data_IF_955477832827
#
_entry.id   IF_955477832827
#
_cell.length_a   1.000
_cell.length_b   1.000
_cell.length_c   1.000
_cell.angle_alpha   90.00
_cell.angle_beta   90.00
_cell.angle_gamma   90.00
#
_symmetry.space_group_name_H-M   'P 1'
#
loop_
_entity.id
_entity.type
_entity.pdbx_description
1 polymer ?
#
# COMPACT_ATOMS: atom_id res chain seq x y z
N UNK A 1 11.11 4.87 -18.68
CA UNK A 1 11.40 3.03 -18.01
C UNK A 1 12.35 2.88 -17.42
N UNK A 2 11.99 3.17 -16.39
CA UNK A 2 13.38 2.20 -15.61
C UNK A 2 13.62 0.81 -16.52
N UNK A 3 15.13 0.82 -16.88
CA UNK A 3 15.26 -0.79 -17.54
C UNK A 3 15.02 -1.64 -16.23
N UNK A 4 15.20 -3.12 -17.27
CA UNK A 4 14.61 -4.24 -16.29
C UNK A 4 16.04 -4.00 -15.60
N UNK A 5 16.98 -4.07 -15.22
CA UNK A 5 18.28 -4.25 -14.62
C UNK A 5 18.78 -3.24 -13.66
N UNK A 6 18.33 -1.78 -14.25
CA UNK A 6 18.49 -0.60 -12.65
C UNK A 6 17.05 -1.22 -11.71
N UNK A 7 15.65 -2.09 -12.40
CA UNK A 7 14.78 -2.65 -11.58
C UNK A 7 15.02 -3.20 -10.73
N UNK A 8 15.95 -4.22 -10.90
CA UNK A 8 16.24 -5.66 -10.30
C UNK A 8 17.02 -5.29 -9.63
N UNK A 9 18.37 -4.46 -9.44
CA UNK A 9 19.32 -3.69 -8.71
C UNK A 9 18.61 -2.78 -7.71
N UNK A 10 17.46 -1.90 -8.00
CA UNK A 10 16.92 -1.19 -6.78
C UNK A 10 15.89 -2.23 -6.18
N UNK A 11 15.58 -3.07 -6.33
CA UNK A 11 14.49 -3.79 -5.79
C UNK A 11 15.29 -4.23 -4.49
N UNK A 12 16.01 -4.86 -4.01
CA UNK A 12 16.84 -5.17 -2.33
C UNK A 12 16.97 -3.74 -1.50
N UNK A 13 17.65 -2.89 -1.98
CA UNK A 13 17.26 -1.70 -1.10
C UNK A 13 16.16 -0.57 -0.74
N UNK A 14 15.35 -1.17 -2.15
CA UNK A 14 13.90 -0.49 -1.46
C UNK A 14 13.04 -1.75 -0.50
N UNK A 15 13.23 -2.67 -0.75
CA UNK A 15 12.88 -3.12 0.23
C UNK A 15 12.81 -3.07 1.34
N UNK A 16 14.55 -2.68 1.90
CA UNK A 16 14.95 -2.69 3.16
C UNK A 16 14.46 -1.14 3.42
N UNK A 17 14.48 -0.33 2.99
CA UNK A 17 14.04 0.95 3.07
C UNK A 17 12.42 1.18 3.39
N UNK A 18 11.73 0.60 2.88
CA UNK A 18 9.90 0.23 2.95
C UNK A 18 10.16 -0.33 4.56
N UNK A 19 10.91 -1.49 4.52
CA UNK A 19 10.43 -1.98 6.25
C UNK A 19 10.78 -1.04 7.27
N UNK A 20 12.30 -0.30 6.99
CA UNK A 20 12.71 0.61 8.15
C UNK A 20 11.82 1.66 8.54
N UNK A 21 11.27 2.29 7.19
CA UNK A 21 10.25 3.63 6.97
C UNK A 21 8.93 3.27 8.13
N UNK A 22 8.47 1.44 8.28
CA UNK A 22 7.74 1.08 8.84
C UNK A 22 7.71 1.64 10.24
N UNK A 23 8.77 0.89 10.81
CA UNK A 23 9.26 0.95 11.82
C UNK A 23 9.33 2.72 12.32
N UNK A 24 9.74 3.18 11.62
CA UNK A 24 9.90 4.92 11.70
C UNK A 24 8.66 5.17 11.96
N UNK A 25 7.49 5.11 11.18
CA UNK A 25 6.27 5.43 11.01
C UNK A 25 5.61 4.84 12.96
N UNK A 26 5.74 3.72 13.07
CA UNK A 26 5.55 2.78 14.28
C UNK A 26 6.25 3.68 15.84
N UNK A 27 7.33 4.20 15.62
CA UNK A 27 8.03 4.99 16.86
C UNK A 27 7.32 6.08 16.78
N UNK A 28 6.96 6.69 15.88
CA UNK A 28 6.14 7.86 15.74
C UNK A 28 4.58 7.91 16.77
N UNK A 29 3.95 8.83 17.03
CA UNK A 29 2.60 9.09 17.18
C UNK A 29 2.16 9.53 15.98
N UNK A 30 2.07 9.66 14.87
CA UNK A 30 1.47 9.69 13.24
C UNK A 30 1.22 8.60 12.47
N UNK A 31 -0.28 8.44 12.74
CA UNK A 31 -0.49 7.83 11.71
C UNK A 31 -0.31 8.08 10.17
N UNK A 32 0.20 6.81 9.37
CA UNK A 32 0.21 7.19 8.10
C UNK A 32 -1.05 6.51 6.66
N UNK A 33 -1.79 7.35 6.04
CA UNK A 33 -2.98 7.06 4.86
C UNK A 33 -2.02 6.75 3.69
N UNK A 34 -2.20 5.80 3.00
CA UNK A 34 -1.80 5.86 1.75
C UNK A 34 -3.14 5.33 0.65
N UNK A 35 -3.57 6.41 -0.15
CA UNK A 35 -4.67 5.85 -1.09
C UNK A 35 -3.66 5.84 -2.61
N UNK A 36 -4.24 4.60 -2.96
CA UNK A 36 -3.72 3.78 -4.18
C UNK A 36 -5.09 4.18 -5.14
N UNK A 37 -4.89 4.37 -6.08
CA UNK A 37 -6.13 4.96 -6.98
C UNK A 37 -5.83 4.73 -8.42
N UNK A 38 -6.38 4.43 -9.26
CA UNK A 38 -6.03 3.67 -10.59
C UNK A 38 -7.40 3.08 -11.47
N UNK A 39 -7.18 3.89 -12.86
CA UNK A 39 -8.29 3.09 -13.72
C UNK A 39 -8.35 1.38 -13.69
N UNK A 40 -7.03 0.93 -13.78
CA UNK A 40 -6.68 -0.16 -13.50
C UNK A 40 -6.49 -0.98 -12.01
N UNK A 41 -7.91 -1.39 -11.83
CA UNK A 41 -7.85 -2.44 -10.54
C UNK A 41 -7.09 -3.36 -10.45
N UNK A 42 -6.64 -3.86 -11.19
CA UNK A 42 -5.36 -5.20 -10.97
C UNK A 42 -4.46 -4.21 -10.60
N UNK A 43 -3.68 -3.33 -11.61
CA UNK A 43 -2.63 -2.50 -11.18
C UNK A 43 -2.47 -2.41 -9.61
N UNK A 44 -3.97 -1.62 -9.10
CA UNK A 44 -3.46 -1.17 -7.90
C UNK A 44 -3.90 -2.24 -6.67
N UNK A 45 -3.86 -3.41 -7.13
CA UNK A 45 -4.43 -4.63 -6.37
C UNK A 45 -3.01 -4.92 -5.90
N UNK A 46 -2.05 -5.44 -7.29
CA UNK A 46 -0.59 -5.48 -7.31
C UNK A 46 0.13 -4.58 -6.37
N UNK A 47 -0.16 -3.52 -6.63
CA UNK A 47 1.03 -2.44 -5.59
C UNK A 47 0.41 -2.95 -3.96
N UNK A 48 -0.83 -2.95 -3.41
CA UNK A 48 -1.08 -3.77 -2.40
C UNK A 48 -0.78 -4.64 -1.57
N UNK A 49 -1.21 -5.88 -2.70
CA UNK A 49 -0.26 -7.03 -2.40
C UNK A 49 1.57 -6.87 -2.35
N UNK A 50 2.52 -6.38 -2.61
CA UNK A 50 3.39 -5.99 -2.91
C UNK A 50 3.91 -5.55 -1.20
N UNK A 51 3.08 -4.62 -1.16
CA UNK A 51 3.59 -3.75 0.32
C UNK A 51 3.16 -4.60 1.45
N UNK A 52 1.80 -5.92 1.28
CA UNK A 52 1.64 -6.27 2.57
C UNK A 52 2.74 -7.86 2.36
N UNK A 53 3.61 -8.24 0.68
CA UNK A 53 4.38 -9.29 0.98
C UNK A 53 5.97 -8.10 1.35
N UNK A 54 6.07 -7.47 1.64
CA UNK A 54 6.87 -6.70 1.83
C UNK A 54 7.45 -5.90 3.10
N UNK A 55 6.26 -5.59 3.59
CA UNK A 55 6.36 -4.80 4.96
C UNK A 55 5.29 -5.73 6.36
N UNK A 56 5.79 -5.45 6.87
CA UNK A 56 5.02 -6.49 8.53
C UNK A 56 3.79 -6.05 8.54
N UNK A 57 3.11 -7.02 7.91
CA UNK A 57 1.48 -6.94 7.77
C UNK A 57 0.35 -6.73 8.80
N UNK A 58 1.08 -6.95 10.11
CA UNK A 58 0.75 -6.80 10.92
C UNK A 58 0.00 -5.40 11.73
N UNK A 59 1.36 -4.69 10.85
CA UNK A 59 0.55 -3.05 10.97
C UNK A 59 -0.05 -2.28 9.82
N UNK A 60 -0.83 -2.60 8.41
CA UNK A 60 -1.44 -2.71 7.91
C UNK A 60 -2.45 -2.75 8.15
N UNK A 61 -3.24 -2.00 7.70
CA UNK A 61 -4.48 -2.11 6.98
C UNK A 61 -5.00 -1.53 5.65
N UNK A 62 -6.07 -2.49 4.98
CA UNK A 62 -6.64 -2.11 3.93
C UNK A 62 -7.69 -2.13 3.54
N UNK A 63 -8.48 -0.75 3.13
CA UNK A 63 -9.44 -0.47 2.91
C UNK A 63 -9.77 -0.68 1.23
N UNK A 64 -10.64 -1.48 1.00
CA UNK A 64 -11.14 -1.36 -0.01
C UNK A 64 -12.60 -0.71 -0.40
N UNK A 65 -12.51 0.22 -1.27
CA UNK A 65 -13.43 1.08 -1.86
C UNK A 65 -14.53 0.63 -2.50
N UNK A 66 -15.52 -0.24 -2.68
CA UNK A 66 -16.13 -1.40 -2.93
C UNK A 66 -17.55 -0.25 -3.21
N UNK A 67 -19.03 -1.41 -3.88
CA UNK A 67 -19.59 -0.88 -4.20
C UNK A 67 -20.27 -0.83 -2.93
N UNK A 68 -21.39 0.20 -2.40
CA UNK A 68 -21.75 0.33 -1.17
C UNK A 68 -23.64 -0.61 -1.19
N UNK A 69 -22.83 -1.28 0.29
CA UNK A 69 -24.31 -1.52 0.50
C UNK A 69 -25.43 -1.18 0.77
N UNK A 70 -26.61 -1.62 0.70
CA UNK A 70 -28.19 -0.67 0.78
C UNK A 70 -28.14 -0.04 2.35
N UNK A 71 -27.57 -0.73 3.39
CA UNK A 71 -27.34 0.11 4.20
C UNK A 71 -26.32 1.43 4.71
N UNK A 72 -25.35 1.28 3.87
CA UNK A 72 -24.53 2.52 3.58
C UNK A 72 -25.02 3.58 3.15
N UNK A 73 -25.89 3.26 1.88
CA UNK A 73 -25.89 4.45 0.66
C UNK A 73 -27.03 5.14 1.53
N UNK A 74 -27.61 4.98 2.58
CA UNK A 74 -28.41 5.75 3.70
C UNK A 74 -27.68 6.85 3.98
N UNK A 75 -26.40 7.11 4.24
CA UNK A 75 -25.52 7.97 4.84
C UNK A 75 -24.53 8.78 3.53
N UNK A 76 -23.88 10.01 4.19
CA UNK A 76 -22.73 10.41 2.89
C UNK A 76 -22.00 9.20 2.94
N UNK A 77 -20.81 9.32 2.14
CA UNK A 77 -20.09 9.01 1.78
C UNK A 77 -18.87 9.58 2.41
#
# INVERSE_FOLDING_TARGET
KVSKEEYEESLPPLRVDLLNAQFEVRASDVPVMIVLSGDDREAVSEVLNLLHHWMDARYLDAHFFGRRSDYERQYPR
#
